data_IF_085306946582
#
_entry.id   IF_085306946582
#
_cell.length_a   1.000
_cell.length_b   1.000
_cell.length_c   1.000
_cell.angle_alpha   90.00
_cell.angle_beta   90.00
_cell.angle_gamma   90.00
#
_symmetry.space_group_name_H-M   'P 1'
#
loop_
_entity.id
_entity.type
_entity.pdbx_description
1 polymer ?
#
# COMPACT_ATOMS: atom_id res chain seq x y z
N UNK A 1 -15.37 15.69 -29.42
CA UNK A 1 -16.26 14.34 -28.81
C UNK A 1 -15.92 13.24 -28.72
N UNK A 2 -15.26 12.88 -27.75
CA UNK A 2 -15.52 10.94 -27.44
C UNK A 2 -14.65 10.93 -26.06
N UNK A 3 -15.48 11.09 -25.05
CA UNK A 3 -15.34 11.29 -23.32
C UNK A 3 -16.07 10.46 -22.70
N UNK A 4 -16.97 9.37 -23.71
CA UNK A 4 -17.77 8.00 -22.53
C UNK A 4 -16.79 6.82 -22.34
N UNK A 5 -15.29 6.94 -23.00
CA UNK A 5 -14.80 5.29 -22.69
C UNK A 5 -14.15 4.81 -21.96
N UNK A 6 -13.49 5.86 -20.95
CA UNK A 6 -12.60 5.78 -19.80
C UNK A 6 -13.04 5.20 -18.65
N UNK A 7 -14.78 6.27 -18.47
CA UNK A 7 -14.89 5.32 -16.58
C UNK A 7 -15.42 3.85 -16.55
N UNK A 8 -16.16 3.66 -18.02
CA UNK A 8 -16.70 2.04 -18.64
C UNK A 8 -15.36 1.08 -17.90
N UNK A 9 -14.24 0.92 -18.10
CA UNK A 9 -13.20 0.31 -18.16
C UNK A 9 -12.81 0.20 -16.83
N UNK A 10 -12.56 1.62 -15.94
CA UNK A 10 -12.33 1.39 -14.77
C UNK A 10 -13.22 0.89 -13.61
N UNK A 11 -14.47 1.17 -13.74
CA UNK A 11 -15.77 0.78 -12.86
C UNK A 11 -15.96 -0.89 -13.13
N UNK A 12 -15.71 -1.05 -14.32
CA UNK A 12 -15.07 -2.59 -14.20
C UNK A 12 -14.25 -3.26 -13.65
N UNK A 13 -13.16 -2.41 -14.09
CA UNK A 13 -12.07 -3.14 -13.16
C UNK A 13 -11.94 -2.85 -11.39
N UNK A 14 -12.60 -1.80 -10.87
CA UNK A 14 -13.05 -1.87 -9.82
C UNK A 14 -14.04 -2.71 -9.07
N UNK A 15 -14.94 -3.17 -9.49
CA UNK A 15 -15.69 -3.94 -9.65
C UNK A 15 -15.28 -5.24 -9.89
N UNK A 16 -14.66 -6.22 -10.30
CA UNK A 16 -13.81 -7.10 -10.58
C UNK A 16 -13.14 -7.63 -9.46
N UNK A 17 -12.17 -6.17 -9.11
CA UNK A 17 -10.85 -6.69 -8.30
C UNK A 17 -12.04 -6.70 -7.00
N UNK A 18 -12.85 -6.01 -6.59
CA UNK A 18 -13.96 -6.11 -5.47
C UNK A 18 -14.17 -7.26 -5.35
N UNK A 19 -15.00 -7.80 -6.35
CA UNK A 19 -15.30 -9.26 -6.12
C UNK A 19 -14.53 -10.37 -5.57
N UNK A 20 -13.24 -9.92 -6.32
CA UNK A 20 -12.47 -11.22 -6.34
C UNK A 20 -11.82 -11.07 -4.70
N UNK A 21 -11.76 -9.85 -4.17
CA UNK A 21 -11.21 -9.64 -2.50
C UNK A 21 -12.07 -9.74 -1.79
N UNK A 22 -13.07 -9.86 -1.63
CA UNK A 22 -14.37 -9.99 -1.10
C UNK A 22 -14.26 -10.81 0.12
N UNK A 23 -14.46 -10.85 1.28
CA UNK A 23 -14.08 -11.64 2.66
C UNK A 23 -12.68 -12.54 2.35
N UNK A 24 -11.80 -12.38 1.63
CA UNK A 24 -10.56 -12.59 1.48
C UNK A 24 -9.36 -12.32 2.20
N UNK A 25 -9.29 -10.96 2.79
CA UNK A 25 -8.46 -10.30 3.55
C UNK A 25 -8.49 -10.55 4.92
N UNK A 26 -7.96 -10.25 5.74
CA UNK A 26 -8.04 -9.75 7.13
C UNK A 26 -7.47 -8.91 7.71
N UNK A 27 -7.00 -7.80 6.51
CA UNK A 27 -7.42 -6.51 6.05
C UNK A 27 -8.78 -6.33 5.68
N UNK A 28 -8.40 -4.82 4.75
CA UNK A 28 -9.34 -4.01 3.92
C UNK A 28 -9.01 -3.54 2.73
N UNK A 29 -9.88 -3.46 2.16
CA UNK A 29 -9.74 -3.22 0.31
C UNK A 29 -10.81 -1.72 0.23
N UNK A 30 -10.32 -0.31 0.17
CA UNK A 30 -11.01 0.67 -0.15
C UNK A 30 -11.17 1.22 -1.94
N UNK A 31 -12.74 1.30 -2.05
CA UNK A 31 -12.71 1.83 -3.81
C UNK A 31 -13.67 3.03 -3.56
N UNK A 32 -14.16 3.60 -2.95
CA UNK A 32 -14.81 4.82 -2.02
C UNK A 32 -14.32 5.92 -2.25
N UNK A 33 -14.70 7.38 -2.91
CA UNK A 33 -14.39 8.28 -3.37
C UNK A 33 -13.27 8.83 -2.21
N UNK A 34 -13.47 8.33 -1.01
CA UNK A 34 -13.06 9.47 0.13
C UNK A 34 -11.90 8.60 0.19
N UNK A 35 -11.51 7.25 0.24
CA UNK A 35 -10.22 6.73 0.07
C UNK A 35 -9.18 6.83 -0.90
N UNK A 36 -9.51 6.79 -2.20
CA UNK A 36 -9.35 7.55 -3.46
C UNK A 36 -8.44 8.86 -3.33
N UNK A 37 -9.51 9.61 -2.93
CA UNK A 37 -8.87 10.91 -2.82
C UNK A 37 -8.20 11.02 -1.72
N UNK A 38 -7.90 10.75 -0.55
CA UNK A 38 -6.56 11.01 -0.24
C UNK A 38 -5.33 10.02 -0.14
N UNK A 39 -5.29 9.61 -1.22
CA UNK A 39 -3.96 8.41 -1.38
C UNK A 39 -3.62 9.29 -3.28
N UNK A 40 -4.18 10.10 -3.44
CA UNK A 40 -3.89 10.62 -4.79
C UNK A 40 -2.88 11.30 -4.73
N UNK A 41 -2.51 11.50 -3.73
CA UNK A 41 -1.38 12.22 -3.46
C UNK A 41 0.06 11.84 -2.67
N UNK A 42 1.33 11.90 -2.86
CA UNK A 42 1.83 11.92 -1.58
C UNK A 42 2.69 13.31 -1.40
N UNK A 43 4.11 13.30 -0.55
CA UNK A 43 4.31 15.17 -1.04
C UNK A 43 4.97 15.51 -1.44
N UNK A 44 4.55 14.81 -2.96
CA UNK A 44 5.10 15.82 -4.18
C UNK A 44 4.09 16.48 -4.81
N UNK A 45 4.46 16.87 -6.14
CA UNK A 45 3.81 17.93 -6.94
C UNK A 45 2.60 17.07 -7.64
N UNK A 46 2.84 15.60 -7.81
CA UNK A 46 1.71 14.84 -8.30
C UNK A 46 0.57 14.44 -7.85
N UNK A 47 -0.38 14.46 -8.63
CA UNK A 47 -1.87 13.64 -7.99
C UNK A 47 -2.60 12.76 -9.44
N UNK A 48 -2.80 12.04 -8.86
CA UNK A 48 -3.07 10.61 -9.71
C UNK A 48 -4.10 9.45 -8.69
N UNK A 49 -5.30 9.93 -9.42
CA UNK A 49 -6.21 9.06 -8.53
C UNK A 49 -6.31 7.40 -8.64
N UNK A 50 -6.35 6.83 -7.41
CA UNK A 50 -6.01 5.06 -7.89
C UNK A 50 -7.10 4.08 -8.23
N UNK A 51 -7.40 3.18 -8.67
CA UNK A 51 -8.64 2.21 -8.20
C UNK A 51 -9.20 2.57 -7.05
N UNK A 52 -8.17 2.38 -6.04
CA UNK A 52 -8.80 2.00 -4.51
C UNK A 52 -7.34 1.58 -3.72
N UNK A 53 -7.90 1.54 -2.36
CA UNK A 53 -6.39 1.03 -1.40
C UNK A 53 -6.77 -0.24 -1.10
N UNK A 54 -5.71 -0.85 -0.75
CA UNK A 54 -5.83 -1.99 0.06
C UNK A 54 -4.73 -1.79 1.31
N UNK A 55 -5.68 -2.13 2.89
CA UNK A 55 -4.98 -2.24 3.91
C UNK A 55 -5.06 -3.36 4.22
N UNK A 56 -3.50 -4.24 4.19
CA UNK A 56 -3.05 -5.93 4.20
C UNK A 56 -2.81 -5.95 6.06
N UNK A 57 -2.83 -6.76 6.49
CA UNK A 57 -2.62 -7.07 8.06
C UNK A 57 -1.50 -8.05 7.92
N UNK A 58 -1.37 -8.85 7.30
CA UNK A 58 -0.33 -9.78 6.73
C UNK A 58 -0.16 -9.70 5.41
N UNK A 59 1.40 -11.04 5.58
CA UNK A 59 1.87 -11.68 4.35
C UNK A 59 1.00 -12.07 3.46
N UNK A 60 -0.09 -12.84 3.61
CA UNK A 60 -1.44 -13.38 3.03
C UNK A 60 -1.95 -12.46 2.26
N UNK A 61 -2.11 -11.71 3.15
CA UNK A 61 -3.27 -10.49 2.46
C UNK A 61 -2.47 -9.64 1.02
N UNK A 62 -1.34 -9.22 1.05
CA UNK A 62 -0.52 -9.02 0.48
C UNK A 62 -0.29 -9.48 -0.35
N UNK A 63 -0.31 -11.15 -0.52
CA UNK A 63 -0.26 -12.12 -1.18
C UNK A 63 -1.25 -12.22 -2.31
N UNK A 64 -2.17 -12.23 -1.96
CA UNK A 64 -3.58 -12.22 -2.29
C UNK A 64 -4.16 -11.15 -2.93
N UNK A 65 -4.14 -9.86 -2.74
CA UNK A 65 -3.94 -8.82 -3.69
C UNK A 65 -3.32 -8.90 -4.69
N UNK A 66 -1.43 -9.24 -4.32
CA UNK A 66 -0.56 -8.92 -5.63
C UNK A 66 -1.09 -9.91 -6.94
N UNK A 67 -1.86 -11.24 -6.26
CA UNK A 67 -2.19 -12.23 -7.36
C UNK A 67 -3.27 -11.79 -7.63
N UNK A 68 -4.62 -11.43 -7.50
CA UNK A 68 -5.50 -10.91 -7.94
C UNK A 68 -5.35 -9.47 -8.62
N UNK A 69 -4.74 -8.65 -8.70
CA UNK A 69 -4.21 -7.23 -9.49
C UNK A 69 -3.15 -8.14 -10.47
N UNK A 70 -2.39 -9.29 -10.75
CA UNK A 70 -1.78 -9.54 -11.54
C UNK A 70 -2.72 -10.60 -12.59
N UNK A 71 -3.79 -10.72 -11.79
CA UNK A 71 -4.93 -12.10 -12.83
C UNK A 71 -5.73 -11.07 -13.51
N UNK A 72 -5.95 -9.63 -13.28
CA UNK A 72 -6.81 -8.42 -14.04
C UNK A 72 -5.83 -7.51 -14.49
N UNK A 73 -4.58 -7.54 -14.65
CA UNK A 73 -3.77 -6.92 -15.24
C UNK A 73 -3.34 -5.50 -14.16
N UNK A 74 -3.96 -5.39 -13.53
CA UNK A 74 -4.14 -4.23 -12.49
C UNK A 74 -3.13 -3.89 -12.19
N UNK A 75 -2.38 -2.34 -12.09
CA UNK A 75 -0.74 -2.36 -11.86
C UNK A 75 -0.96 -2.33 -10.15
N UNK A 76 -0.08 -2.26 -9.07
CA UNK A 76 -0.06 -2.07 -7.91
C UNK A 76 1.17 -1.05 -7.75
N UNK A 77 0.62 -0.12 -6.79
CA UNK A 77 1.60 1.03 -5.86
C UNK A 77 1.61 0.80 -4.40
N UNK A 78 2.74 0.21 -3.90
CA UNK A 78 3.11 -0.06 -2.87
C UNK A 78 3.14 1.41 -2.16
N UNK A 79 3.21 1.63 -0.77
CA UNK A 79 2.86 2.45 -0.18
C UNK A 79 2.99 2.70 1.72
N UNK A 80 4.01 3.20 1.87
CA UNK A 80 5.05 3.43 3.56
C UNK A 80 3.64 4.63 3.64
N UNK A 81 4.54 5.60 4.06
CA UNK A 81 4.06 6.60 5.05
C UNK A 81 3.52 7.93 3.78
N UNK A 82 4.07 7.84 2.35
CA UNK A 82 3.22 8.74 1.55
C UNK A 82 4.40 10.00 1.76
N UNK A 83 5.29 9.76 1.96
CA UNK A 83 6.01 11.09 2.03
C UNK A 83 7.14 11.26 1.16
N UNK A 84 7.64 10.75 0.44
CA UNK A 84 8.58 10.58 -1.00
C UNK A 84 8.08 11.91 -1.40
N UNK A 85 9.17 12.54 -2.42
CA UNK A 85 8.60 13.70 -3.22
C UNK A 85 8.79 13.78 -4.64
N UNK A 86 8.95 12.44 -5.02
CA UNK A 86 9.13 12.29 -6.45
C UNK A 86 8.06 11.62 -6.54
N UNK A 87 6.97 11.51 -6.37
CA UNK A 87 5.31 10.81 -7.02
C UNK A 87 5.84 9.03 -6.82
N UNK A 88 6.90 8.89 -5.90
CA UNK A 88 6.51 7.06 -5.99
C UNK A 88 5.69 6.32 -5.46
N UNK A 89 4.86 7.18 -5.06
CA UNK A 89 3.77 6.53 -3.70
C UNK A 89 2.42 7.02 -4.95
N UNK A 90 1.94 6.92 -5.66
CA UNK A 90 1.16 8.14 -6.42
C UNK A 90 0.97 6.87 -8.00
N UNK A 91 -0.53 7.01 -8.10
CA UNK A 91 -0.39 5.80 -9.85
C UNK A 91 -1.91 5.55 -9.57
N UNK A 92 -2.22 4.67 -11.01
CA UNK A 92 -3.70 5.02 -11.59
C UNK A 92 -4.05 3.39 -10.94
N UNK A 93 -3.01 2.36 -10.66
CA UNK A 93 -3.21 0.90 -10.01
C UNK A 93 -4.04 1.30 -9.06
N UNK A 94 -4.35 -0.44 -8.39
CA UNK A 94 -4.22 -0.32 -6.73
C UNK A 94 -3.32 0.28 -5.68
N UNK A 95 -3.70 0.52 -5.10
CA UNK A 95 -2.48 1.00 -3.99
C UNK A 95 -2.12 0.38 -2.75
N UNK A 96 -1.38 -0.13 -2.39
CA UNK A 96 -0.82 -0.66 -1.13
C UNK A 96 -0.24 -0.63 -0.27
N UNK A 97 -1.38 0.16 1.11
CA UNK A 97 -0.70 0.93 1.85
C UNK A 97 -0.17 -0.33 3.35
N UNK A 98 1.11 -0.10 3.07
CA UNK A 98 1.57 -1.29 3.98
C UNK A 98 2.05 -0.57 5.56
N UNK A 99 1.63 0.76 5.77
CA UNK A 99 2.24 1.63 6.70
C UNK A 99 1.33 1.39 8.17
N UNK A 100 -0.14 1.30 7.64
CA UNK A 100 -0.97 0.96 8.63
C UNK A 100 -1.21 -0.40 9.39
N UNK A 101 -0.53 -0.91 9.37
CA UNK A 101 -0.48 -2.50 10.15
C UNK A 101 0.64 -3.19 10.25
N UNK A 102 1.51 -3.20 9.18
CA UNK A 102 3.06 -4.16 9.28
C UNK A 102 3.58 -3.08 9.61
N UNK A 103 3.97 -3.50 11.06
CA UNK A 103 4.96 -2.24 11.81
C UNK A 103 5.31 -3.05 13.14
N UNK A 104 5.49 -4.66 12.44
CA UNK A 104 6.51 -5.06 13.37
C UNK A 104 7.85 -5.04 12.97
N UNK A 105 8.63 -4.43 14.33
CA UNK A 105 10.15 -4.76 14.61
C UNK A 105 10.63 -6.57 15.09
N UNK A 106 11.31 -6.72 14.59
CA UNK A 106 11.82 -8.05 15.26
C UNK A 106 12.99 -8.34 16.05
N UNK A 107 13.57 -9.24 16.29
CA UNK A 107 14.84 -9.00 17.19
C UNK A 107 15.77 -8.85 16.78
N UNK A 108 16.02 -7.50 17.43
CA UNK A 108 17.78 -6.92 17.20
C UNK A 108 18.99 -8.22 17.53
N UNK A 109 20.06 -7.92 16.59
CA UNK A 109 21.08 -8.60 16.58
C UNK A 109 22.03 -7.55 16.43
N UNK A 110 22.96 -7.27 17.90
CA UNK A 110 23.32 -6.41 17.77
C UNK A 110 25.12 -6.47 17.32
N UNK A 111 25.70 -7.71 17.20
CA UNK A 111 26.60 -8.45 17.05
C UNK A 111 26.37 -8.38 15.29
N UNK A 112 25.79 -8.49 14.42
CA UNK A 112 25.77 -8.88 12.88
C UNK A 112 24.90 -7.08 12.77
N UNK A 113 24.23 -6.09 13.79
CA UNK A 113 23.76 -5.19 13.27
C UNK A 113 22.67 -5.19 12.52
N UNK A 114 21.60 -6.34 13.09
CA UNK A 114 20.46 -6.03 11.98
C UNK A 114 19.79 -6.37 12.63
N UNK A 115 18.31 -6.17 12.04
CA UNK A 115 17.18 -6.22 12.60
C UNK A 115 15.78 -6.75 11.50
N UNK A 116 14.95 -7.66 11.47
CA UNK A 116 14.01 -7.87 10.58
C UNK A 116 12.92 -6.89 10.68
N UNK A 117 12.44 -5.95 9.97
CA UNK A 117 11.46 -5.31 10.35
C UNK A 117 10.10 -5.52 9.13
N UNK A 118 9.27 -5.03 9.52
CA UNK A 118 7.66 -5.37 8.66
C UNK A 118 7.87 -3.57 7.66
N UNK A 119 7.25 -3.85 6.38
CA UNK A 119 7.71 -2.75 5.81
C UNK A 119 7.07 -1.54 6.13
N UNK A 120 6.04 -1.50 7.03
CA UNK A 120 5.28 -0.43 7.41
C UNK A 120 5.64 0.53 9.08
N UNK A 121 7.33 0.05 9.24
CA UNK A 121 7.64 0.77 10.50
C UNK A 121 8.02 2.09 10.32
N UNK A 122 8.19 2.46 11.22
CA UNK A 122 8.50 4.04 11.26
C UNK A 122 9.94 4.16 11.70
N UNK A 123 10.60 5.04 11.06
CA UNK A 123 11.65 5.12 11.27
C UNK A 123 12.27 5.29 12.90
N UNK A 124 11.68 6.36 13.12
CA UNK A 124 11.51 6.95 15.01
C UNK A 124 11.64 5.75 15.80
N UNK A 125 10.43 5.11 15.67
CA UNK A 125 10.23 4.33 16.35
C UNK A 125 11.49 2.91 16.23
N UNK A 126 11.73 2.41 15.10
CA UNK A 126 12.63 1.83 14.92
C UNK A 126 14.00 2.35 15.39
N UNK A 127 14.17 3.57 15.34
CA UNK A 127 15.58 4.37 15.83
C UNK A 127 15.44 4.16 17.52
N UNK A 128 14.04 4.35 18.08
CA UNK A 128 13.90 4.42 19.73
C UNK A 128 14.46 2.84 19.62
N UNK A 129 13.76 1.56 19.24
CA UNK A 129 13.65 0.11 19.52
C UNK A 129 15.51 -0.21 19.71
N UNK A 130 16.37 0.53 18.62
CA UNK A 130 17.54 0.43 18.48
C UNK A 130 18.58 0.74 19.75
N UNK A 131 18.17 1.48 20.26
CA UNK A 131 18.75 2.67 21.14
C UNK A 131 19.66 2.25 21.89
N UNK A 132 18.71 1.54 23.07
CA UNK A 132 19.43 0.38 23.65
C UNK A 132 20.31 -0.69 23.50
N UNK A 133 20.43 -1.17 22.40
CA UNK A 133 21.49 -1.80 21.85
C UNK A 133 22.63 -1.07 21.16
N UNK A 134 22.86 0.57 21.50
CA UNK A 134 23.89 1.33 20.59
C UNK A 134 24.04 1.56 19.40
N UNK A 135 22.66 1.34 18.56
CA UNK A 135 22.04 1.27 17.54
C UNK A 135 21.78 2.13 17.14
N UNK A 136 21.06 3.03 15.89
CA UNK A 136 20.46 3.88 14.95
C UNK A 136 20.38 2.91 13.91
#
# INVERSE_FOLDING_TARGET
MNGAGTSSGRDEAIASLARRLEGRLEGDVRFDALARTLYATDASIYEILPLGVAFPRSVADVVTVVNECRALGIPIVPRGAGTGLTGGAVGEGLQIDLSRSMRRIGKVDPTSRTVEVEPGVVLDELNAHLAPHGLM
#
